data_IF_138435396785
#
_entry.id   IF_138435396785
#
_cell.length_a   1.000
_cell.length_b   1.000
_cell.length_c   1.000
_cell.angle_alpha   90.00
_cell.angle_beta   90.00
_cell.angle_gamma   90.00
#
_symmetry.space_group_name_H-M   'P 1'
#
loop_
_entity.id
_entity.type
_entity.pdbx_description
1 polymer ?
#
# COMPACT_ATOMS: atom_id res chain seq x y z
N UNK A 1 -12.09 -2.55 3.29
CA UNK A 1 -11.57 -2.51 1.82
C UNK A 1 -11.94 -3.70 0.59
N UNK A 2 -11.39 -3.06 -0.29
CA UNK A 2 -11.61 -4.21 -1.94
C UNK A 2 -10.03 -4.45 -2.54
N UNK A 3 -9.87 -6.21 -2.77
CA UNK A 3 -8.79 -6.61 -3.01
C UNK A 3 -8.70 -6.15 -4.58
N UNK A 4 -7.02 -6.80 -4.62
CA UNK A 4 -6.76 -5.96 -5.95
C UNK A 4 -6.16 -4.73 -5.99
N UNK A 5 -7.19 -3.38 -5.18
CA UNK A 5 -6.31 -2.23 -5.38
C UNK A 5 -5.42 -2.21 -5.02
N UNK A 6 -4.98 -0.96 -5.77
CA UNK A 6 -3.47 -0.63 -5.54
C UNK A 6 -3.35 0.25 -4.84
N UNK A 7 -2.34 0.50 -4.06
CA UNK A 7 -1.77 1.67 -2.61
C UNK A 7 -0.82 1.69 -3.13
N UNK A 8 -0.28 2.81 -2.19
CA UNK A 8 0.90 3.50 -1.81
C UNK A 8 1.49 3.22 -0.26
N UNK A 9 2.41 2.83 -0.41
CA UNK A 9 2.39 2.64 1.46
C UNK A 9 3.24 3.70 2.00
N UNK A 10 2.63 4.29 2.83
CA UNK A 10 3.04 5.91 3.49
C UNK A 10 4.07 6.03 4.70
N UNK A 11 4.29 4.82 5.30
CA UNK A 11 5.42 4.66 6.39
C UNK A 11 6.45 3.54 6.49
N UNK A 12 7.27 3.59 6.87
CA UNK A 12 8.10 2.20 6.94
C UNK A 12 9.26 2.09 6.01
N UNK A 13 10.10 0.97 6.20
CA UNK A 13 11.43 1.23 5.46
C UNK A 13 10.66 0.81 3.29
N UNK A 14 9.58 0.43 3.51
CA UNK A 14 9.14 0.97 2.05
C UNK A 14 7.88 1.93 2.01
N UNK A 15 8.07 3.18 2.28
CA UNK A 15 7.78 4.19 2.12
C UNK A 15 7.82 4.35 0.76
N UNK A 16 6.84 4.95 0.14
CA UNK A 16 6.62 5.43 -1.62
C UNK A 16 6.62 3.82 -2.39
N UNK A 17 6.75 2.75 -1.79
CA UNK A 17 6.53 1.64 -2.61
C UNK A 17 4.83 1.22 -3.30
N UNK A 18 4.73 0.86 -4.42
CA UNK A 18 3.35 0.86 -5.23
C UNK A 18 3.24 -0.74 -4.73
N UNK A 19 1.87 -0.65 -4.10
CA UNK A 19 1.80 -2.35 -3.78
C UNK A 19 -0.09 -2.18 -4.06
N UNK A 20 -0.32 -4.22 -3.57
CA UNK A 20 -1.61 -4.45 -3.91
C UNK A 20 -2.23 -4.66 -3.23
N UNK A 21 -2.98 -5.43 -2.64
CA UNK A 21 -3.72 -5.74 -1.14
C UNK A 21 -4.36 -7.02 -1.88
N UNK A 22 -3.77 -8.02 -0.82
CA UNK A 22 -3.80 -9.57 -1.15
C UNK A 22 -4.98 -9.99 -0.02
N UNK A 23 -4.94 -9.56 0.98
CA UNK A 23 -5.92 -9.79 1.79
C UNK A 23 -6.22 -8.79 2.79
N UNK A 24 -7.59 -8.82 2.83
CA UNK A 24 -8.10 -7.41 4.12
C UNK A 24 -8.14 -8.59 5.57
N UNK A 25 -7.55 -7.96 6.50
CA UNK A 25 -8.47 -7.99 8.10
C UNK A 25 -8.61 -7.16 8.78
N UNK A 26 -9.89 -7.42 8.84
CA UNK A 26 -10.88 -6.20 9.02
C UNK A 26 -11.08 -6.03 10.66
N UNK A 27 -11.32 -7.55 11.25
CA UNK A 27 -11.93 -7.45 12.78
C UNK A 27 -10.38 -7.52 13.66
N UNK A 28 -9.82 -7.35 13.13
CA UNK A 28 -8.40 -7.24 14.16
C UNK A 28 -8.36 -8.44 14.82
N UNK A 29 -6.63 -8.61 15.41
CA UNK A 29 -5.86 -9.81 16.17
C UNK A 29 -5.73 -9.04 17.75
N UNK A 30 -5.74 -10.27 18.50
CA UNK A 30 -4.92 -9.70 19.79
C UNK A 30 -4.15 -8.64 19.62
N UNK A 31 -2.72 -9.49 18.65
CA UNK A 31 -1.34 -8.23 18.50
C UNK A 31 -1.81 -7.15 17.78
N UNK A 32 -3.01 -7.21 17.03
CA UNK A 32 -3.19 -6.16 16.55
C UNK A 32 -4.76 -5.50 16.27
N UNK A 33 -5.08 -4.81 17.47
CA UNK A 33 -6.33 -4.23 17.53
C UNK A 33 -6.96 -3.27 16.25
N UNK A 34 -6.35 -2.69 15.63
CA UNK A 34 -6.67 -2.26 14.00
C UNK A 34 -6.70 -3.20 13.23
N UNK A 35 -7.57 -2.62 12.01
CA UNK A 35 -7.57 -2.97 10.57
C UNK A 35 -6.46 -2.80 9.38
N UNK A 36 -6.19 -3.78 9.62
CA UNK A 36 -4.92 -4.07 8.72
C UNK A 36 -4.73 -4.92 7.40
N UNK A 37 -4.01 -5.14 6.65
CA UNK A 37 -4.02 -5.84 5.31
C UNK A 37 -2.69 -6.36 5.04
N UNK A 38 -2.55 -7.89 3.97
CA UNK A 38 -1.52 -8.51 3.63
C UNK A 38 -1.44 -7.80 2.00
N UNK A 39 -0.12 -7.28 1.91
CA UNK A 39 0.41 -6.44 0.88
C UNK A 39 1.21 -6.78 0.11
N UNK A 40 1.12 -6.88 -1.02
CA UNK A 40 2.17 -7.65 -1.97
C UNK A 40 2.54 -6.07 -2.96
N UNK A 41 3.65 -6.09 -2.91
CA UNK A 41 4.76 -4.77 -3.15
C UNK A 41 5.65 -5.05 -4.12
N UNK A 42 5.90 -4.02 -5.40
CA UNK A 42 7.37 -3.93 -5.94
C UNK A 42 8.06 -3.37 -5.02
N UNK A 43 9.21 -3.79 -4.85
CA UNK A 43 10.76 -2.95 -4.00
C UNK A 43 11.18 -1.77 -5.12
N UNK A 44 11.75 -2.39 -6.23
CA UNK A 44 12.01 -1.57 -7.31
C UNK A 44 11.33 -1.51 -8.73
N UNK A 45 11.08 -0.37 -9.04
CA UNK A 45 10.56 -0.39 -10.26
C UNK A 45 11.27 -0.38 -11.63
N UNK A 46 10.89 -1.23 -12.62
CA UNK A 46 11.60 -1.32 -13.38
C UNK A 46 12.51 -0.33 -14.53
N UNK A 47 13.45 0.10 -14.27
CA UNK A 47 14.10 0.59 -15.64
C UNK A 47 13.38 0.90 -17.01
N UNK A 48 12.91 2.02 -17.79
CA UNK A 48 12.72 2.44 -18.69
C UNK A 48 13.19 1.49 -19.66
N UNK A 49 12.53 1.01 -20.58
CA UNK A 49 13.18 -0.08 -21.76
C UNK A 49 13.28 0.67 -23.06
N UNK A 50 14.55 1.44 -23.48
CA UNK A 50 14.24 2.43 -24.57
C UNK A 50 14.60 1.28 -25.62
N UNK A 51 14.38 1.57 -27.08
CA UNK A 51 14.43 0.65 -28.11
C UNK A 51 15.70 0.80 -28.22
N UNK A 52 17.27 1.33 -28.49
CA UNK A 52 18.41 0.82 -28.93
C UNK A 52 18.88 -0.25 -27.90
N UNK A 53 18.10 -0.91 -27.02
CA UNK A 53 18.36 -1.19 -25.70
C UNK A 53 18.97 -2.94 -26.90
N UNK A 54 20.01 -3.64 -26.91
CA UNK A 54 19.84 -4.75 -27.25
C UNK A 54 19.25 -5.83 -26.70
N UNK A 55 19.21 -6.91 -26.84
CA UNK A 55 18.35 -7.96 -26.45
C UNK A 55 19.12 -8.71 -25.13
N UNK A 56 20.52 -8.52 -25.05
CA UNK A 56 20.91 -9.43 -24.34
C UNK A 56 20.96 -8.71 -22.80
N UNK A 57 21.10 -6.82 -23.33
CA UNK A 57 20.70 -6.36 -22.05
C UNK A 57 19.43 -6.23 -21.07
N UNK A 58 18.43 -6.64 -22.04
CA UNK A 58 16.76 -6.46 -21.31
C UNK A 58 17.02 -7.30 -20.01
N UNK A 59 17.52 -8.98 -20.57
CA UNK A 59 17.10 -9.63 -19.46
C UNK A 59 18.17 -10.05 -18.46
N UNK A 60 19.43 -9.44 -18.90
CA UNK A 60 20.10 -9.49 -17.78
C UNK A 60 20.59 -7.85 -16.82
N UNK A 61 19.47 -7.25 -17.70
CA UNK A 61 19.98 -5.44 -16.62
C UNK A 61 19.37 -6.52 -15.26
N UNK A 62 20.29 -6.66 -14.58
CA UNK A 62 19.58 -6.43 -12.95
C UNK A 62 18.43 -5.30 -12.53
N UNK A 63 18.76 -4.11 -13.62
CA UNK A 63 17.97 -3.20 -13.21
C UNK A 63 16.00 -3.64 -13.81
N UNK A 64 15.65 -5.18 -14.50
CA UNK A 64 14.54 -5.22 -14.89
C UNK A 64 14.05 -6.15 -13.85
N UNK A 65 14.32 -6.85 -13.03
CA UNK A 65 14.55 -8.05 -12.33
C UNK A 65 13.59 -7.46 -11.21
N UNK A 66 12.24 -7.68 -11.01
CA UNK A 66 11.26 -7.25 -10.13
C UNK A 66 11.51 -7.74 -8.98
N UNK A 67 11.74 -7.01 -7.65
CA UNK A 67 12.16 -7.56 -6.33
C UNK A 67 11.09 -7.06 -6.13
N UNK A 68 9.90 -8.44 -5.42
CA UNK A 68 8.70 -8.79 -4.91
C UNK A 68 8.87 -8.57 -3.29
N UNK A 69 7.73 -7.55 -2.70
CA UNK A 69 7.70 -7.72 -1.28
C UNK A 69 6.57 -8.14 -0.38
N UNK A 70 6.68 -8.60 0.45
CA UNK A 70 5.50 -9.27 1.60
C UNK A 70 5.29 -8.04 2.57
N UNK A 71 4.16 -7.23 2.81
CA UNK A 71 4.34 -6.65 3.97
C UNK A 71 2.81 -6.64 4.24
N UNK A 72 2.45 -6.56 6.06
CA UNK A 72 1.66 -6.38 6.67
C UNK A 72 1.65 -4.85 6.66
N UNK A 73 0.62 -4.07 6.60
CA UNK A 73 0.01 -2.88 6.46
C UNK A 73 -1.51 -2.35 7.39
N UNK A 74 -0.66 -1.25 8.35
CA UNK A 74 -1.88 -0.61 8.39
C UNK A 74 -2.41 0.39 7.93
N UNK A 75 -3.77 0.62 8.09
CA UNK A 75 -4.90 1.63 6.92
C UNK A 75 -4.08 2.77 8.12
N UNK A 76 -4.08 4.20 7.87
CA UNK A 76 -4.37 5.52 8.66
C UNK A 76 -5.21 6.11 7.67
N UNK A 77 -6.07 5.95 7.50
CA UNK A 77 -6.66 6.99 6.65
C UNK A 77 -6.60 8.36 7.42
N UNK A 78 -6.27 9.63 6.94
CA UNK A 78 -5.99 10.91 7.33
C UNK A 78 -7.46 11.27 7.23
N UNK A 79 -8.18 10.78 6.15
CA UNK A 79 -9.19 11.54 5.51
C UNK A 79 -10.72 11.25 6.50
N UNK A 80 -10.26 10.58 6.95
CA UNK A 80 -11.41 10.41 8.12
C UNK A 80 -11.26 11.13 9.55
N UNK A 81 -10.61 11.58 9.83
CA UNK A 81 -10.43 12.53 11.12
C UNK A 81 -11.00 13.98 10.86
N UNK A 82 -11.92 14.39 9.95
CA UNK A 82 -12.52 15.31 9.74
C UNK A 82 -14.10 15.45 9.18
N UNK A 83 -14.85 14.56 9.55
CA UNK A 83 -16.33 14.06 9.46
C UNK A 83 -17.16 14.20 10.60
N UNK A 84 -16.59 14.07 12.01
CA UNK A 84 -17.58 14.25 13.20
C UNK A 84 -16.76 15.24 14.01
N UNK A 85 -16.78 16.75 13.57
CA UNK A 85 -16.80 18.21 13.96
C UNK A 85 -17.95 18.73 13.07
N UNK A 86 -19.20 19.47 14.18
CA UNK A 86 -20.30 20.02 13.96
C UNK A 86 -21.63 18.95 13.65
N UNK A 87 -21.59 18.92 14.99
CA UNK A 87 -23.46 19.04 15.41
C UNK A 87 -23.55 19.30 16.44
N UNK A 88 -23.65 20.38 17.07
CA UNK A 88 -24.25 20.86 18.44
C UNK A 88 -25.48 19.83 19.46
N UNK A 89 -25.18 19.89 20.63
CA UNK A 89 -25.84 19.19 21.48
C UNK A 89 -27.35 20.55 21.34
N UNK A 90 -28.78 19.56 20.95
CA UNK A 90 -29.65 20.35 21.58
C UNK A 90 -30.29 19.91 22.42
N UNK A 91 -30.27 20.58 23.33
CA UNK A 91 -30.82 20.82 24.70
C UNK A 91 -31.90 19.73 25.14
N UNK A 92 -31.96 19.15 26.12
CA UNK A 92 -33.51 18.94 27.30
C UNK A 92 -34.37 19.98 27.16
N UNK A 93 -34.93 19.48 26.33
CA UNK A 93 -36.57 19.65 27.16
C UNK A 93 -37.37 18.44 27.12
#
# INVERSE_FOLDING_TARGET
>A
MKLGRVMLVLAGCYSGHKVVIVKNIDDGTSDCPYSHALVAGMDCSPCKVTAPMGKKKLPNCQRSRQKTMVNKAVFRDPALQHKNKWSFQKLQF
#
